data_IF_726319183935
#
_entry.id   IF_726319183935
#
_cell.length_a   1.000
_cell.length_b   1.000
_cell.length_c   1.000
_cell.angle_alpha   90.00
_cell.angle_beta   90.00
_cell.angle_gamma   90.00
#
_symmetry.space_group_name_H-M   'P 1'
#
loop_
_entity.id
_entity.type
_entity.pdbx_description
1 polymer ?
#
# COMPACT_ATOMS: atom_id res chain seq x y z
N UNK A 1 -2.19 34.92 -26.72
CA UNK A 1 -2.18 34.04 -26.26
C UNK A 1 -1.55 33.32 -25.19
N UNK A 2 -2.20 32.50 -24.56
CA UNK A 2 -1.76 31.96 -23.22
C UNK A 2 -0.72 30.78 -22.69
N UNK A 3 0.07 30.94 -22.22
CA UNK A 3 1.07 30.24 -21.55
C UNK A 3 0.52 29.20 -20.61
N UNK A 4 0.33 28.52 -20.12
CA UNK A 4 -0.51 27.84 -18.92
C UNK A 4 0.80 27.09 -18.04
N UNK A 5 0.76 28.15 -16.41
CA UNK A 5 2.14 27.74 -15.27
C UNK A 5 1.49 25.90 -15.24
N UNK A 6 2.69 25.32 -14.85
CA UNK A 6 2.38 23.93 -14.13
C UNK A 6 2.09 24.17 -12.91
N UNK A 7 0.78 23.49 -12.58
CA UNK A 7 0.69 23.46 -11.08
C UNK A 7 1.72 22.70 -9.67
N UNK A 8 1.86 23.83 -8.69
CA UNK A 8 2.62 22.92 -7.79
C UNK A 8 1.52 22.24 -6.86
N UNK A 9 1.60 20.75 -6.48
CA UNK A 9 0.79 20.38 -5.75
C UNK A 9 1.95 20.13 -4.52
N UNK A 10 0.76 21.07 -3.44
CA UNK A 10 1.02 21.06 -2.04
C UNK A 10 1.33 20.22 -1.32
N UNK A 11 2.09 20.04 0.03
CA UNK A 11 2.36 19.19 0.96
C UNK A 11 0.65 18.86 1.22
N UNK A 12 -0.43 19.85 1.59
CA UNK A 12 -1.58 19.42 2.38
C UNK A 12 -2.30 18.20 1.10
N UNK A 13 -1.86 18.21 -0.41
CA UNK A 13 -2.36 17.15 -0.88
C UNK A 13 -2.04 15.98 -0.69
N UNK A 14 -1.04 15.59 0.28
CA UNK A 14 -0.17 14.49 0.42
C UNK A 14 -0.18 13.81 1.92
N UNK A 15 -1.39 14.44 2.32
CA UNK A 15 -1.58 14.18 3.67
C UNK A 15 -0.60 14.41 5.55
N UNK A 16 0.17 14.66 4.54
CA UNK A 16 1.33 15.21 5.57
C UNK A 16 1.09 16.62 6.33
N UNK A 17 1.16 16.94 7.92
CA UNK A 17 0.70 17.87 8.44
C UNK A 17 2.15 18.46 8.80
N UNK A 18 1.79 19.85 8.73
CA UNK A 18 3.18 20.98 9.31
C UNK A 18 3.75 20.47 11.16
N UNK A 19 4.75 19.76 11.16
CA UNK A 19 5.17 19.45 12.25
C UNK A 19 5.52 17.63 12.48
N UNK A 20 5.36 17.16 11.24
CA UNK A 20 5.43 15.84 11.39
C UNK A 20 7.37 15.11 10.91
N UNK A 21 7.28 14.15 11.90
CA UNK A 21 9.52 14.10 11.71
C UNK A 21 9.47 12.73 10.85
N UNK A 22 10.09 13.28 10.04
CA UNK A 22 11.03 11.93 8.70
C UNK A 22 12.07 11.44 9.54
N UNK A 23 12.15 10.12 9.91
CA UNK A 23 13.19 9.75 11.27
C UNK A 23 13.80 9.00 10.02
N UNK A 24 15.13 9.65 9.13
CA UNK A 24 16.26 9.01 9.07
C UNK A 24 17.36 8.55 9.86
N UNK A 25 17.39 6.86 10.18
CA UNK A 25 18.70 6.55 11.49
C UNK A 25 19.37 6.23 10.52
N UNK A 26 20.24 6.62 11.22
CA UNK A 26 21.91 6.28 11.96
C UNK A 26 22.61 5.96 13.16
N UNK A 27 22.66 4.74 13.11
CA UNK A 27 23.25 4.71 14.87
C UNK A 27 24.57 4.58 15.23
N UNK A 28 25.03 5.41 16.61
CA UNK A 28 25.20 4.39 17.34
C UNK A 28 24.63 4.58 18.89
N UNK A 29 24.69 3.25 19.51
CA UNK A 29 25.06 2.90 20.73
C UNK A 29 25.09 4.00 22.32
N UNK A 30 24.32 3.56 23.17
CA UNK A 30 24.81 2.58 24.38
C UNK A 30 23.19 2.96 25.65
N UNK A 31 23.04 2.26 26.91
CA UNK A 31 22.74 1.66 27.95
C UNK A 31 21.78 2.34 28.42
N UNK A 32 21.16 2.16 29.56
CA UNK A 32 20.58 1.22 30.48
C UNK A 32 19.57 1.19 31.20
N UNK A 33 18.06 0.68 31.51
CA UNK A 33 18.18 -0.63 32.15
C UNK A 33 16.78 -0.35 32.51
N UNK A 34 15.74 -1.44 32.62
CA UNK A 34 14.33 -1.88 33.33
C UNK A 34 14.49 -1.92 34.81
N UNK A 35 13.33 -2.50 36.17
CA UNK A 35 12.20 -2.22 35.46
C UNK A 35 10.88 -1.56 36.13
N UNK A 36 9.50 -2.17 36.00
CA UNK A 36 8.53 -3.53 36.71
C UNK A 36 6.94 -3.25 36.58
N UNK A 37 6.20 -4.17 35.61
CA UNK A 37 4.90 -4.01 36.21
C UNK A 37 4.43 -4.42 37.12
N UNK A 38 3.88 -4.65 37.61
CA UNK A 38 2.16 -5.54 36.98
C UNK A 38 1.04 -4.80 37.33
N UNK A 39 -0.23 -5.14 36.19
CA UNK A 39 -1.17 -5.75 36.42
C UNK A 39 -2.15 -5.83 37.12
N UNK A 40 -3.80 -6.20 36.43
CA UNK A 40 -5.02 -6.43 37.52
C UNK A 40 -6.17 -5.32 37.27
N UNK A 41 -7.47 -5.59 36.84
CA UNK A 41 -7.82 -7.23 35.76
C UNK A 41 -9.67 -6.81 35.35
N UNK A 42 -10.26 -7.14 34.39
CA UNK A 42 -11.52 -8.29 34.42
C UNK A 42 -12.73 -7.11 35.08
N UNK A 43 -13.74 -7.08 34.75
CA UNK A 43 -14.85 -7.29 33.79
C UNK A 43 -16.24 -7.40 33.88
N UNK A 44 -16.99 -7.96 33.05
CA UNK A 44 -18.54 -8.09 33.70
C UNK A 44 -19.08 -6.77 32.81
N UNK A 45 -19.78 -7.03 32.25
CA UNK A 45 -21.53 -7.01 31.71
C UNK A 45 -22.45 -6.86 32.67
N UNK A 46 -23.59 -6.91 31.85
CA UNK A 46 -25.20 -6.97 31.62
C UNK A 46 -25.69 -5.67 31.56
N UNK A 47 -26.98 -5.64 31.09
CA UNK A 47 -28.00 -6.06 29.60
C UNK A 47 -29.55 -5.68 30.62
N UNK A 48 -30.60 -5.99 29.17
CA UNK A 48 -31.94 -5.40 29.37
C UNK A 48 -32.04 -3.75 29.55
N UNK A 49 -33.40 -3.38 28.61
CA UNK A 49 -34.29 -4.65 28.01
C UNK A 49 -35.54 -3.17 27.11
N UNK A 50 -35.44 -3.89 25.74
CA UNK A 50 -37.34 -4.13 25.48
C UNK A 50 -37.79 -2.93 25.01
N UNK A 51 -38.62 -3.10 23.90
CA UNK A 51 -40.10 -2.86 23.01
C UNK A 51 -39.77 -2.15 21.71
N UNK A 52 -40.04 -2.79 20.99
CA UNK A 52 -41.06 -3.71 20.22
C UNK A 52 -42.44 -2.16 20.10
N UNK A 53 -43.25 -2.07 18.81
CA UNK A 53 -44.74 -2.41 18.25
C UNK A 53 -44.32 -2.01 16.99
N UNK A 54 -44.62 -3.15 15.74
CA UNK A 54 -45.98 -3.45 15.08
C UNK A 54 -45.65 -2.21 13.74
N UNK A 55 -46.36 -2.22 12.68
CA UNK A 55 -47.09 -2.88 11.64
C UNK A 55 -46.81 -2.73 10.37
N UNK A 56 -46.86 -4.22 9.41
CA UNK A 56 -47.86 -4.56 8.15
C UNK A 56 -48.40 -3.57 7.30
N UNK A 57 -47.67 -3.97 5.74
CA UNK A 57 -48.28 -4.72 4.53
C UNK A 57 -49.30 -3.47 3.70
N UNK A 58 -49.56 -3.16 2.59
CA UNK A 58 -50.04 -4.18 1.82
C UNK A 58 -49.66 -3.85 -0.04
N UNK A 59 -49.51 -4.45 -0.93
CA UNK A 59 -49.61 -4.98 -2.29
C UNK A 59 -50.58 -4.29 -3.30
N UNK A 60 -50.08 -4.17 -4.33
CA UNK A 60 -50.95 -4.23 -5.62
C UNK A 60 -51.22 -2.78 -6.75
N UNK A 61 -50.18 -2.73 -7.78
CA UNK A 61 -51.28 -2.85 -9.00
C UNK A 61 -52.10 -2.51 -9.55
N UNK A 62 -52.38 -1.53 -10.69
CA UNK A 62 -52.51 -2.20 -12.13
C UNK A 62 -52.46 -0.92 -13.12
N UNK A 63 -51.19 -0.87 -14.25
CA UNK A 63 -51.96 -1.38 -15.52
C UNK A 63 -52.26 -0.01 -16.84
N UNK A 64 -51.69 0.58 -17.30
CA UNK A 64 -52.18 0.61 -19.12
C UNK A 64 -51.03 0.90 -19.74
N UNK A 65 -50.40 0.05 -20.61
CA UNK A 65 -50.98 0.17 -22.19
C UNK A 65 -50.86 1.82 -22.83
N UNK A 66 -50.22 1.42 -24.28
CA UNK A 66 -49.84 0.94 -25.49
C UNK A 66 -49.42 1.76 -26.10
N UNK A 67 -48.47 1.88 -27.43
CA UNK A 67 -48.08 0.80 -28.37
C UNK A 67 -46.92 1.10 -29.16
N UNK A 68 -46.02 0.23 -29.71
CA UNK A 68 -46.01 -0.65 -30.29
C UNK A 68 -45.56 -0.44 -31.78
N UNK A 69 -44.40 -0.51 -32.85
CA UNK A 69 -44.12 -1.26 -33.87
C UNK A 69 -43.44 -1.75 -34.09
N UNK A 70 -42.62 -2.91 -34.96
CA UNK A 70 -41.67 -4.02 -34.80
C UNK A 70 -41.27 -3.58 -36.12
N UNK A 71 -39.70 -4.04 -35.91
CA UNK A 71 -39.17 -4.97 -37.15
C UNK A 71 -37.31 -5.17 -36.74
N UNK A 72 -37.12 -6.89 -36.55
CA UNK A 72 -36.41 -7.69 -37.38
C UNK A 72 -34.92 -7.43 -37.13
N UNK A 73 -34.00 -7.85 -36.91
CA UNK A 73 -32.70 -8.61 -37.32
C UNK A 73 -31.30 -8.50 -36.99
N UNK A 74 -30.82 -9.00 -36.74
CA UNK A 74 -29.67 -9.84 -36.67
C UNK A 74 -28.23 -8.50 -35.84
N UNK A 75 -27.85 -9.40 -34.72
CA UNK A 75 -26.47 -9.22 -34.86
C UNK A 75 -25.10 -8.59 -34.79
N UNK A 76 -24.29 -8.73 -34.32
CA UNK A 76 -22.73 -8.14 -34.13
C UNK A 76 -22.29 -7.07 -34.57
N UNK A 77 -22.66 -5.89 -33.97
CA UNK A 77 -20.65 -5.05 -34.10
C UNK A 77 -20.80 -4.19 -32.45
N UNK A 78 -20.80 -4.57 -31.42
CA UNK A 78 -20.62 -3.82 -30.24
C UNK A 78 -19.41 -4.35 -29.65
N UNK A 79 -18.15 -4.16 -30.64
CA UNK A 79 -16.65 -4.39 -30.17
C UNK A 79 -16.04 -2.92 -30.59
N UNK A 80 -16.10 -2.27 -30.01
CA UNK A 80 -15.75 -0.81 -30.50
C UNK A 80 -16.07 0.45 -29.34
N UNK A 81 -16.07 -0.08 -28.00
CA UNK A 81 -16.01 1.32 -26.78
C UNK A 81 -15.51 0.78 -26.00
N UNK A 82 -15.08 -0.27 -25.55
CA UNK A 82 -13.99 -0.60 -24.35
C UNK A 82 -12.79 0.14 -24.31
N UNK A 83 -12.59 1.04 -24.79
CA UNK A 83 -11.74 2.15 -24.88
C UNK A 83 -12.22 3.21 -24.21
N UNK A 84 -12.77 2.96 -22.82
CA UNK A 84 -13.80 3.94 -22.15
C UNK A 84 -13.16 4.00 -20.81
N UNK A 85 -11.97 5.01 -21.02
CA UNK A 85 -11.39 5.56 -19.72
C UNK A 85 -10.91 4.56 -18.74
N UNK A 86 -9.86 4.55 -18.67
CA UNK A 86 -9.16 4.11 -17.19
C UNK A 86 -9.58 4.86 -16.36
N UNK A 87 -10.07 4.95 -15.39
CA UNK A 87 -10.45 5.91 -14.25
C UNK A 87 -9.10 6.21 -13.59
N UNK A 88 -8.40 7.28 -13.87
CA UNK A 88 -7.20 8.49 -13.50
C UNK A 88 -5.89 7.14 -12.76
N UNK A 89 -5.86 5.46 -13.65
CA UNK A 89 -4.52 4.98 -13.65
C UNK A 89 -4.72 4.27 -11.97
N UNK A 90 -6.29 3.67 -11.65
CA UNK A 90 -6.56 2.93 -10.11
C UNK A 90 -6.91 1.35 -10.77
N UNK A 91 -7.43 1.24 -12.08
CA UNK A 91 -7.71 0.15 -12.18
C UNK A 91 -7.34 -0.79 -13.81
N UNK A 92 -7.22 -1.56 -14.05
CA UNK A 92 -6.71 -2.07 -15.56
C UNK A 92 -7.48 -3.40 -16.04
N UNK A 93 -8.71 -3.23 -16.88
CA UNK A 93 -9.90 -4.36 -16.85
C UNK A 93 -8.78 -5.27 -17.61
N UNK A 94 -8.61 -6.68 -16.93
CA UNK A 94 -7.93 -8.31 -17.50
C UNK A 94 -9.87 -8.80 -17.92
N UNK A 95 -9.36 -10.29 -18.25
CA UNK A 95 -10.61 -10.84 -18.66
C UNK A 95 -10.92 -11.50 -17.09
N UNK A 96 -12.24 -11.38 -17.88
CA UNK A 96 -13.44 -11.73 -16.24
C UNK A 96 -13.41 -10.68 -15.04
N UNK A 97 -12.65 -9.68 -14.79
CA UNK A 97 -12.73 -8.31 -14.18
C UNK A 97 -11.49 -7.41 -14.39
N UNK A 98 -11.21 -7.08 -13.24
CA UNK A 98 -10.73 -5.51 -12.83
C UNK A 98 -9.50 -5.81 -11.90
N UNK A 99 -7.96 -5.54 -12.32
CA UNK A 99 -6.90 -5.32 -11.19
C UNK A 99 -6.51 -4.35 -11.30
N UNK A 100 -6.85 -3.77 -9.60
CA UNK A 100 -6.77 -2.63 -8.83
C UNK A 100 -5.72 -2.19 -7.82
N UNK A 101 -5.84 -0.83 -7.65
CA UNK A 101 -4.58 -0.46 -6.81
C UNK A 101 -5.35 0.29 -5.47
N UNK A 102 -5.50 -0.81 -4.88
CA UNK A 102 -5.65 -0.39 -3.29
C UNK A 102 -4.97 0.16 -2.33
N UNK A 103 -5.62 1.50 -2.65
CA UNK A 103 -4.55 2.99 -1.76
C UNK A 103 -4.90 2.65 -0.51
N UNK A 104 -3.87 2.36 0.53
CA UNK A 104 -3.67 2.64 1.73
C UNK A 104 -3.40 3.90 2.37
N UNK A 105 -3.45 4.24 3.96
CA UNK A 105 -3.39 5.63 4.55
C UNK A 105 -2.02 5.78 4.22
N UNK A 106 -1.79 6.88 4.26
CA UNK A 106 -0.46 7.47 4.19
C UNK A 106 0.13 7.90 5.52
N UNK A 107 0.68 7.07 6.17
CA UNK A 107 0.64 7.06 8.03
C UNK A 107 2.14 6.41 8.20
N UNK A 108 3.12 6.07 7.72
CA UNK A 108 4.65 6.15 8.07
C UNK A 108 4.38 4.38 7.98
N UNK A 109 3.28 3.64 7.48
CA UNK A 109 2.92 1.87 8.13
C UNK A 109 2.16 1.75 6.95
N UNK A 110 2.46 2.37 5.85
CA UNK A 110 1.78 2.17 4.40
C UNK A 110 2.01 0.58 3.59
N UNK A 111 3.12 0.52 4.32
CA UNK A 111 4.12 -1.68 3.44
C UNK A 111 3.24 -2.42 4.56
N UNK A 112 3.14 -2.05 5.58
CA UNK A 112 2.27 -3.19 6.74
C UNK A 112 0.52 -2.55 6.33
N UNK A 113 0.61 -1.79 6.04
CA UNK A 113 -1.35 -2.14 5.58
C UNK A 113 -1.50 -2.88 4.35
N UNK A 114 -0.49 -2.72 3.36
CA UNK A 114 -0.25 -2.68 2.91
C UNK A 114 -0.45 -4.57 2.37
N UNK A 115 0.76 -5.02 3.05
CA UNK A 115 1.03 -5.87 3.24
C UNK A 115 0.00 -7.20 3.81
N UNK A 116 -0.45 -6.16 4.96
CA UNK A 116 -1.54 -7.11 5.61
C UNK A 116 -3.32 -7.09 4.89
N UNK A 117 -3.30 -6.30 3.81
CA UNK A 117 -4.34 -6.33 3.16
C UNK A 117 -4.36 -7.65 2.07
N UNK A 118 -3.08 -7.97 2.09
CA UNK A 118 -2.71 -9.12 0.88
C UNK A 118 -2.86 -10.30 1.70
N UNK A 119 -1.43 -10.88 2.80
CA UNK A 119 -0.97 -11.77 3.39
C UNK A 119 -1.79 -12.16 4.67
N UNK A 120 -2.37 -10.99 5.50
CA UNK A 120 -2.28 -11.16 6.48
C UNK A 120 -3.80 -10.67 7.38
N UNK A 121 -4.76 -10.46 6.64
CA UNK A 121 -6.19 -9.41 6.74
C UNK A 121 -6.51 -9.87 8.13
N UNK A 122 -6.73 -8.72 8.67
CA UNK A 122 -7.00 -8.59 9.81
C UNK A 122 -6.07 -8.60 10.92
N UNK A 123 -4.86 -9.22 10.48
CA UNK A 123 -3.70 -8.46 11.71
C UNK A 123 -2.98 -7.29 11.62
N UNK A 124 -3.05 -6.76 12.89
CA UNK A 124 -2.09 -5.51 13.04
C UNK A 124 -0.92 -5.58 13.72
N UNK A 125 -0.51 -7.04 14.07
CA UNK A 125 1.09 -7.06 14.47
C UNK A 125 2.08 -6.97 13.67
N UNK A 126 1.84 -6.81 12.22
CA UNK A 126 2.97 -7.33 11.40
C UNK A 126 4.66 -6.39 11.68
N UNK A 127 4.61 -5.56 12.65
CA UNK A 127 5.80 -4.90 13.22
C UNK A 127 6.33 -5.90 14.26
N UNK A 128 5.40 -6.67 15.01
CA UNK A 128 5.64 -7.57 15.89
C UNK A 128 6.26 -8.88 15.28
N UNK A 129 5.87 -9.34 14.31
CA UNK A 129 6.07 -10.42 13.38
C UNK A 129 7.41 -10.11 12.96
N UNK A 130 7.88 -9.06 12.62
CA UNK A 130 8.95 -8.96 11.52
C UNK A 130 10.34 -8.56 12.85
N UNK A 131 9.62 -8.27 14.20
CA UNK A 131 10.63 -7.92 15.37
C UNK A 131 10.85 -9.35 15.55
N UNK A 132 9.89 -10.25 15.67
CA UNK A 132 10.45 -11.70 16.20
C UNK A 132 11.25 -12.49 15.10
N UNK A 133 10.74 -12.40 13.38
CA UNK A 133 11.81 -13.14 12.34
C UNK A 133 12.93 -12.35 12.64
N UNK A 134 13.16 -11.31 12.84
CA UNK A 134 14.48 -10.70 13.40
C UNK A 134 15.44 -11.44 14.90
N UNK A 135 14.52 -11.84 15.77
CA UNK A 135 15.06 -11.93 17.06
C UNK A 135 15.45 -13.13 16.72
N UNK A 136 14.80 -14.13 16.36
CA UNK A 136 14.46 -15.89 15.69
C UNK A 136 15.57 -16.37 15.13
N UNK A 137 16.18 -15.23 14.16
CA UNK A 137 17.02 -15.87 13.04
C UNK A 137 18.17 -15.00 13.07
N UNK A 138 18.81 -14.69 14.14
CA UNK A 138 20.47 -13.85 13.85
C UNK A 138 21.49 -13.83 13.29
N UNK A 139 21.29 -15.07 12.81
CA UNK A 139 22.57 -15.19 11.27
C UNK A 139 21.67 -14.74 9.77
N UNK A 140 21.37 -15.40 9.32
CA UNK A 140 19.82 -14.48 8.56
C UNK A 140 19.70 -13.39 8.41
N UNK A 141 19.32 -12.46 9.57
CA UNK A 141 19.58 -11.34 9.64
C UNK A 141 20.40 -10.57 10.54
N UNK A 142 22.01 -10.78 10.31
CA UNK A 142 22.57 -10.27 10.71
C UNK A 142 23.03 -8.64 10.64
N UNK A 143 23.38 -8.14 11.60
CA UNK A 143 23.87 -6.70 11.59
C UNK A 143 24.27 -5.79 10.24
N UNK A 144 24.91 -7.02 9.65
CA UNK A 144 25.56 -6.64 8.07
C UNK A 144 24.24 -6.51 6.84
N UNK A 145 23.32 -7.72 7.32
CA UNK A 145 22.08 -7.19 6.45
C UNK A 145 20.85 -5.97 7.00
N UNK A 146 20.76 -6.30 8.24
CA UNK A 146 20.15 -5.01 8.86
C UNK A 146 21.02 -3.74 8.77
N UNK A 147 21.85 -3.32 8.69
CA UNK A 147 22.94 -2.40 8.35
C UNK A 147 23.19 -1.54 9.61
N UNK A 148 22.72 -2.31 10.48
CA UNK A 148 23.12 -1.90 12.14
C UNK A 148 22.61 -2.76 13.02
N UNK A 149 22.95 -3.34 14.80
CA UNK A 149 23.07 -3.97 15.34
C UNK A 149 21.50 -3.80 15.49
N UNK A 150 21.18 -5.56 15.87
CA UNK A 150 20.07 -6.36 15.89
C UNK A 150 18.47 -5.94 16.84
N UNK A 151 19.00 -5.52 17.85
CA UNK A 151 18.48 -4.65 19.03
C UNK A 151 17.74 -3.30 18.29
N UNK A 152 19.07 -2.69 17.89
CA UNK A 152 18.62 -0.84 17.49
C UNK A 152 17.49 -0.89 15.88
N UNK A 153 17.48 -2.47 15.21
CA UNK A 153 17.03 -2.24 14.57
C UNK A 153 15.23 -2.82 14.80
N UNK A 154 15.47 -3.61 15.79
CA UNK A 154 13.72 -4.02 16.19
C UNK A 154 13.11 -3.24 16.87
N UNK A 155 13.93 -2.49 17.40
CA UNK A 155 13.89 -1.00 18.34
C UNK A 155 13.41 0.13 17.45
N UNK A 156 13.24 -0.07 16.39
CA UNK A 156 13.41 0.98 15.06
C UNK A 156 11.71 0.57 14.32
N UNK A 157 12.09 -0.45 14.38
CA UNK A 157 10.24 -1.57 13.39
C UNK A 157 9.81 -1.07 13.91
N UNK A 158 9.53 -1.87 15.38
CA UNK A 158 8.34 -1.38 16.38
C UNK A 158 7.95 -0.07 16.26
N UNK A 159 8.45 1.32 16.17
CA UNK A 159 7.34 2.79 16.05
C UNK A 159 7.05 2.54 15.18
N UNK A 160 6.09 2.94 15.05
CA UNK A 160 4.48 3.21 14.06
C UNK A 160 5.10 4.39 13.12
N UNK A 161 6.23 5.47 13.93
CA UNK A 161 6.47 6.47 12.33
C UNK A 161 8.09 5.70 11.89
N UNK A 162 8.18 4.80 11.79
CA UNK A 162 8.99 3.63 11.00
C UNK A 162 8.99 3.08 9.80
N UNK A 163 9.49 3.47 9.22
CA UNK A 163 9.09 2.76 7.61
C UNK A 163 9.78 1.18 7.44
N UNK A 164 9.20 0.69 6.44
CA UNK A 164 9.53 -1.09 6.31
C UNK A 164 9.96 -0.25 4.68
N UNK A 165 10.99 -1.32 4.66
CA UNK A 165 11.13 -1.70 3.26
C UNK A 165 11.60 -2.90 2.60
N UNK A 166 12.76 -2.92 2.08
CA UNK A 166 13.27 -4.57 1.36
C UNK A 166 13.40 -5.20 2.76
N UNK A 167 13.84 -5.32 3.60
CA UNK A 167 14.06 -6.15 4.49
C UNK A 167 13.02 -6.53 4.87
N UNK A 168 11.88 -5.48 5.30
CA UNK A 168 10.48 -5.98 5.56
C UNK A 168 9.77 -7.23 4.91
N UNK A 169 9.75 -6.83 3.23
CA UNK A 169 9.40 -7.31 2.27
C UNK A 169 10.22 -8.81 2.23
N UNK A 170 11.31 -9.23 1.88
CA UNK A 170 12.04 -10.11 2.43
C UNK A 170 11.69 -11.37 3.81
N UNK A 171 11.34 -10.74 4.50
CA UNK A 171 10.86 -11.39 5.77
C UNK A 171 9.30 -11.74 5.26
N UNK A 172 8.41 -10.87 5.16
CA UNK A 172 7.17 -11.32 4.53
C UNK A 172 7.25 -12.73 3.52
N UNK A 173 7.59 -12.62 3.01
CA UNK A 173 7.97 -12.99 1.61
C UNK A 173 8.59 -14.49 1.94
N UNK A 174 9.44 -14.56 2.77
CA UNK A 174 10.08 -16.21 3.64
C UNK A 174 8.80 -16.58 4.52
N UNK A 175 8.15 -15.63 5.59
CA UNK A 175 7.81 -15.85 6.32
C UNK A 175 6.32 -16.41 6.05
N UNK A 176 5.92 -15.92 5.11
CA UNK A 176 4.27 -16.34 4.34
C UNK A 176 4.70 -17.44 3.25
N UNK A 177 5.69 -18.03 2.72
CA UNK A 177 6.02 -18.44 1.58
C UNK A 177 5.13 -17.95 0.26
N UNK A 178 5.58 -16.69 0.20
CA UNK A 178 5.03 -16.16 -1.29
C UNK A 178 5.16 -15.27 -1.72
N UNK A 179 5.89 -15.25 -2.88
CA UNK A 179 6.71 -14.07 -3.83
C UNK A 179 5.94 -12.74 -3.69
N UNK A 180 6.64 -11.77 -3.29
CA UNK A 180 6.13 -10.36 -3.22
C UNK A 180 6.64 -9.55 -4.67
N UNK A 181 5.75 -8.84 -5.81
CA UNK A 181 6.67 -8.49 -6.62
C UNK A 181 6.22 -6.98 -6.14
N UNK A 182 7.43 -6.11 -6.11
CA UNK A 182 6.96 -4.56 -5.57
C UNK A 182 6.96 -4.07 -7.16
N UNK A 183 6.30 -2.91 -7.75
CA UNK A 183 6.54 -2.44 -9.17
C UNK A 183 6.95 -0.51 -8.20
N UNK A 184 7.89 -0.34 -9.07
CA UNK A 184 8.53 0.89 -8.30
C UNK A 184 8.06 1.40 -9.89
N UNK A 185 6.80 2.65 -9.29
CA UNK A 185 6.30 3.64 -10.33
C UNK A 185 6.87 4.33 -11.56
N UNK A 186 8.03 5.09 -10.92
CA UNK A 186 9.06 5.68 -11.68
C UNK A 186 9.92 5.17 -13.04
N UNK A 187 10.17 4.13 -12.55
CA UNK A 187 10.88 3.49 -13.50
C UNK A 187 10.19 2.41 -14.08
N UNK A 188 9.34 2.10 -13.42
CA UNK A 188 8.73 0.74 -13.83
C UNK A 188 9.39 -0.64 -13.25
N UNK A 189 10.59 -0.73 -12.98
CA UNK A 189 11.07 -1.85 -12.46
C UNK A 189 10.58 -2.77 -11.55
N UNK A 190 10.51 -4.14 -11.72
CA UNK A 190 9.54 -4.80 -10.98
C UNK A 190 11.04 -5.42 -9.83
N UNK A 191 10.50 -5.43 -8.19
CA UNK A 191 11.98 -5.79 -7.91
C UNK A 191 11.01 -7.45 -6.59
N UNK A 192 11.06 -8.43 -6.77
CA UNK A 192 11.07 -9.58 -6.71
C UNK A 192 11.15 -10.02 -5.35
N UNK A 193 10.95 -10.27 -4.18
CA UNK A 193 11.34 -10.94 -3.32
C UNK A 193 10.57 -11.90 -2.81
N UNK A 194 11.62 -13.02 -2.60
CA UNK A 194 11.54 -14.56 -2.74
C UNK A 194 11.73 -14.81 -4.22
N UNK A 195 12.45 -14.55 -5.02
CA UNK A 195 13.05 -15.09 -6.11
C UNK A 195 13.90 -15.89 -6.20
N UNK A 196 14.12 -17.03 -7.09
CA UNK A 196 14.59 -18.54 -6.64
C UNK A 196 13.85 -19.01 -5.72
N UNK A 197 13.28 -18.95 -5.07
CA UNK A 197 12.40 -19.59 -4.25
C UNK A 197 10.98 -20.32 -5.09
N UNK A 198 10.88 -21.62 -4.50
CA UNK A 198 9.88 -22.40 -5.34
C UNK A 198 8.39 -21.85 -4.83
N UNK A 199 7.94 -20.89 -4.42
CA UNK A 199 6.34 -20.29 -3.97
C UNK A 199 5.50 -20.13 -5.25
N UNK A 200 4.46 -20.50 -5.04
CA UNK A 200 3.87 -21.15 -6.21
C UNK A 200 2.74 -19.64 -6.03
N UNK A 201 2.61 -19.07 -5.45
CA UNK A 201 1.47 -17.87 -4.93
C UNK A 201 2.38 -16.21 -4.93
N UNK A 202 2.14 -15.37 -5.77
CA UNK A 202 2.61 -14.07 -5.71
C UNK A 202 1.52 -12.95 -5.38
N UNK A 203 2.24 -12.38 -4.65
CA UNK A 203 1.12 -11.11 -3.86
C UNK A 203 1.91 -9.91 -4.59
N UNK A 204 1.18 -8.82 -5.08
CA UNK A 204 1.43 -7.17 -6.08
C UNK A 204 1.75 -6.52 -5.04
N UNK A 205 2.39 -5.81 -4.97
CA UNK A 205 2.74 -4.40 -4.48
C UNK A 205 3.21 -3.13 -5.65
N UNK A 206 2.35 -1.87 -5.44
CA UNK A 206 3.16 -0.74 -5.76
C UNK A 206 3.89 0.02 -5.24
N UNK A 207 5.17 0.60 -5.57
CA UNK A 207 5.92 1.93 -4.75
C UNK A 207 5.59 3.09 -5.64
N UNK A 208 5.56 4.11 -4.82
CA UNK A 208 5.74 4.89 -5.40
C UNK A 208 6.99 6.02 -5.37
N UNK A 209 7.66 5.55 -4.95
CA UNK A 209 9.21 6.32 -4.04
C UNK A 209 8.98 6.39 -2.41
N UNK A 210 7.76 6.40 -2.13
CA UNK A 210 7.72 6.95 -0.37
C UNK A 210 6.75 6.33 0.26
N UNK A 211 5.43 5.71 -1.24
CA UNK A 211 4.37 5.03 -0.15
C UNK A 211 4.32 3.27 -0.94
N UNK A 212 3.97 3.14 -0.49
CA UNK A 212 2.91 1.46 -1.09
C UNK A 212 1.74 1.10 -0.77
N UNK A 213 1.07 0.54 -2.08
CA UNK A 213 0.02 0.40 -1.66
C UNK A 213 -0.20 -1.41 -2.57
N UNK A 214 -1.38 -1.79 -2.33
CA UNK A 214 -1.49 -3.50 -2.47
C UNK A 214 -1.76 -2.97 -3.81
N UNK A 215 -2.07 -4.42 -4.90
CA UNK A 215 -2.89 -4.45 -6.16
C UNK A 215 -3.08 -5.95 -5.84
N UNK A 216 -4.82 -5.95 -6.11
CA UNK A 216 -5.82 -6.81 -6.01
C UNK A 216 -6.70 -6.98 -7.31
N UNK A 217 -7.55 -8.39 -7.88
CA UNK A 217 -8.35 -8.83 -8.77
C UNK A 217 -9.44 -8.79 -8.21
N UNK A 218 -10.19 -8.09 -8.67
CA UNK A 218 -11.85 -8.16 -8.73
C UNK A 218 -12.80 -8.67 -9.67
N UNK A 219 -13.68 -9.33 -9.66
CA UNK A 219 -14.76 -9.04 -10.90
C UNK A 219 -15.76 -8.03 -10.72
N UNK A 220 -15.59 -7.25 -9.40
CA UNK A 220 -17.10 -6.29 -9.45
C UNK A 220 -16.76 -5.01 -10.46
N UNK A 221 -17.25 -4.45 -10.79
CA UNK A 221 -16.93 -3.02 -11.25
C UNK A 221 -16.34 -2.27 -10.47
N UNK A 222 -15.28 -1.13 -10.90
CA UNK A 222 -15.02 0.11 -9.43
C UNK A 222 -15.95 0.99 -8.98
N UNK A 223 -15.83 1.37 -7.84
CA UNK A 223 -16.91 2.52 -7.25
C UNK A 223 -16.20 3.32 -6.38
N UNK A 224 -16.46 4.51 -6.52
CA UNK A 224 -15.80 5.42 -5.55
C UNK A 224 -15.91 4.91 -3.93
N UNK A 225 -16.42 4.21 -3.64
CA UNK A 225 -16.67 3.32 -2.16
C UNK A 225 -15.66 2.77 -2.31
N UNK A 226 -14.77 2.71 -3.09
CA UNK A 226 -13.16 2.12 -3.06
C UNK A 226 -12.23 2.22 -3.00
N UNK A 227 -12.45 2.73 -1.49
CA UNK A 227 -11.62 3.51 -0.78
C UNK A 227 -10.75 2.87 1.05
N UNK A 228 -10.58 3.45 1.42
CA UNK A 228 -9.80 2.62 2.28
C UNK A 228 -10.40 3.06 3.84
N UNK A 229 -10.90 1.91 4.64
CA UNK A 229 -10.95 0.00 4.53
C UNK A 229 -11.95 -0.09 3.10
N UNK A 230 -11.65 -0.54 2.76
CA UNK A 230 -12.27 -1.70 1.46
C UNK A 230 -13.29 -2.31 1.54
N UNK A 231 -14.47 -2.06 1.61
CA UNK A 231 -15.62 -3.03 2.04
C UNK A 231 -15.18 -4.11 1.48
N UNK A 232 -15.37 -4.51 0.52
CA UNK A 232 -15.57 -6.03 -0.50
C UNK A 232 -14.18 -6.54 -0.82
N UNK A 233 -13.03 -6.45 -0.03
CA UNK A 233 -11.84 -6.81 -0.02
C UNK A 233 -11.60 -8.29 0.08
N UNK A 234 -12.64 -8.94 0.84
CA UNK A 234 -12.84 -9.99 0.99
C UNK A 234 -13.65 -11.45 0.06
N UNK A 235 -13.78 -10.43 -1.12
CA UNK A 235 -14.53 -10.85 -2.92
C UNK A 235 -13.06 -10.93 -3.65
N UNK A 236 -12.10 -9.96 -3.13
CA UNK A 236 -10.98 -10.10 -4.30
C UNK A 236 -9.89 -10.76 -3.83
N UNK A 237 -9.29 -11.47 -5.10
CA UNK A 237 -8.27 -12.21 -4.87
C UNK A 237 -7.26 -11.57 -4.82
N UNK A 238 -6.29 -11.64 -4.02
CA UNK A 238 -5.05 -11.29 -3.32
C UNK A 238 -3.68 -11.80 -4.14
N UNK A 239 -3.67 -13.06 -4.10
CA UNK A 239 -2.43 -13.95 -4.54
C UNK A 239 -2.94 -14.76 -5.76
N UNK A 240 -1.95 -14.49 -6.97
CA UNK A 240 -1.66 -14.88 -8.12
C UNK A 240 -1.05 -16.18 -8.00
N UNK A 241 -1.48 -17.41 -8.88
CA UNK A 241 -1.02 -18.41 -8.89
C UNK A 241 0.58 -18.36 -9.68
N UNK A 242 1.17 -19.25 -9.12
CA UNK A 242 2.88 -19.11 -10.44
C UNK A 242 2.79 -20.76 -10.00
N UNK A 243 1.96 -21.55 -11.10
CA UNK A 243 2.29 -22.63 -11.19
C UNK A 243 2.62 -23.62 -12.62
N UNK A 244 3.09 -24.35 -12.95
CA UNK A 244 3.68 -24.85 -14.20
C UNK A 244 2.53 -24.95 -14.85
N UNK A 245 0.83 -25.66 -14.41
CA UNK A 245 -0.16 -25.45 -14.70
C UNK A 245 -0.83 -24.39 -15.01
N UNK A 246 -1.23 -23.30 -14.55
CA UNK A 246 -1.39 -22.54 -14.13
C UNK A 246 -0.78 -21.34 -14.02
N UNK A 247 -0.02 -20.16 -14.69
CA UNK A 247 0.55 -19.28 -14.49
C UNK A 247 -0.34 -17.87 -14.13
N UNK A 248 -1.03 -17.49 -13.46
CA UNK A 248 -1.71 -16.76 -13.16
C UNK A 248 -0.75 -15.39 -12.95
N UNK A 249 0.03 -15.42 -12.25
CA UNK A 249 0.71 -14.25 -11.67
C UNK A 249 1.58 -13.83 -12.85
N UNK A 250 1.72 -14.27 -14.03
CA UNK A 250 2.39 -13.10 -15.29
C UNK A 250 1.23 -12.84 -15.63
N UNK A 251 0.51 -13.13 -16.28
CA UNK A 251 -0.76 -12.35 -16.80
C UNK A 251 -1.01 -11.03 -15.77
N UNK A 252 -0.90 -11.66 -14.43
CA UNK A 252 -1.71 -10.21 -13.51
C UNK A 252 -0.35 -9.35 -13.50
N UNK A 253 0.96 -9.53 -13.76
CA UNK A 253 2.36 -8.85 -13.60
C UNK A 253 2.20 -7.98 -14.65
N UNK A 254 2.10 -8.72 -15.72
CA UNK A 254 1.74 -7.43 -17.30
C UNK A 254 0.81 -6.78 -17.20
N UNK A 255 -0.32 -6.81 -16.57
CA UNK A 255 -1.46 -6.01 -16.02
C UNK A 255 -1.16 -4.86 -15.27
N UNK A 256 -0.39 -5.43 -13.98
CA UNK A 256 0.49 -4.26 -13.01
C UNK A 256 1.12 -3.68 -13.95
N UNK A 257 1.43 -3.87 -15.03
CA UNK A 257 3.10 -2.97 -15.48
C UNK A 257 2.18 -1.66 -16.35
N UNK A 258 1.03 -1.83 -16.55
CA UNK A 258 0.40 -1.27 -17.63
C UNK A 258 -0.40 -0.05 -16.76
N UNK A 259 -1.25 -0.76 -15.23
CA UNK A 259 -1.54 -0.26 -14.03
C UNK A 259 -0.02 0.79 -14.20
N UNK A 260 1.15 0.36 -13.38
CA UNK A 260 2.06 1.51 -12.91
C UNK A 260 2.59 2.36 -14.25
N UNK A 261 2.01 2.05 -15.74
CA UNK A 261 2.79 2.61 -16.80
C UNK A 261 1.29 4.07 -16.60
N UNK A 262 0.29 3.95 -16.75
CA UNK A 262 -0.79 4.79 -16.38
C UNK A 262 -0.30 5.75 -15.17
N UNK A 263 0.06 4.76 -13.84
CA UNK A 263 0.22 6.11 -12.62
C UNK A 263 1.15 7.20 -13.07
N UNK A 264 2.42 6.50 -13.74
CA UNK A 264 3.91 7.15 -14.32
C UNK A 264 3.61 8.70 -15.10
N UNK A 265 2.59 8.07 -15.90
CA UNK A 265 2.17 9.25 -17.58
C UNK A 265 1.22 10.53 -16.80
N UNK A 266 0.59 9.94 -15.33
CA UNK A 266 0.04 10.88 -14.49
C UNK A 266 1.01 11.34 -13.53
N UNK A 267 2.11 10.64 -13.35
CA UNK A 267 3.24 11.75 -12.32
C UNK A 267 2.24 11.06 -11.06
N UNK A 268 1.99 9.67 -10.38
CA UNK A 268 1.89 9.48 -9.28
C UNK A 268 2.98 8.90 -8.99
N UNK A 269 4.37 9.52 -8.48
CA UNK A 269 5.28 9.25 -7.76
C UNK A 269 6.17 10.45 -7.34
N UNK A 270 6.95 10.05 -6.21
CA UNK A 270 7.79 11.01 -5.69
C UNK A 270 9.22 10.66 -6.16
N UNK A 271 10.18 11.29 -6.80
CA UNK A 271 11.66 11.17 -7.27
C UNK A 271 12.41 11.47 -5.67
N UNK A 272 12.62 10.36 -4.61
CA UNK A 272 13.27 10.64 -3.56
C UNK A 272 14.78 11.02 -3.86
N UNK A 273 14.98 10.85 -5.07
CA UNK A 273 16.19 10.89 -5.49
C UNK A 273 16.91 12.53 -5.48
N UNK A 274 16.17 13.57 -5.87
CA UNK A 274 16.12 14.71 -6.20
C UNK A 274 15.13 15.69 -6.16
N UNK A 275 14.25 15.66 -4.78
CA UNK A 275 13.20 16.36 -3.84
C UNK A 275 14.59 16.81 -2.74
N UNK A 276 13.99 18.58 -3.09
CA UNK A 276 14.77 19.58 -2.35
C UNK A 276 13.99 19.67 -0.55
N UNK A 277 14.83 19.53 -0.09
CA UNK A 277 14.84 19.59 1.83
C UNK A 277 15.13 20.33 2.30
N UNK A 278 14.35 20.99 3.22
CA UNK A 278 15.17 22.15 4.30
C UNK A 278 15.37 21.23 5.68
N UNK A 279 16.56 21.41 6.10
CA UNK A 279 17.03 20.98 7.79
C UNK A 279 16.18 21.92 8.10
N UNK A 280 15.11 21.51 9.12
CA UNK A 280 14.44 22.51 10.21
C UNK A 280 15.13 22.99 11.43
N UNK A 281 16.41 21.97 11.52
CA UNK A 281 17.48 22.36 12.84
C UNK A 281 18.03 23.81 12.19
N UNK A 282 19.03 23.65 11.02
CA UNK A 282 20.05 24.74 10.99
C UNK A 282 19.48 25.15 9.23
N UNK A 283 18.59 25.35 8.87
CA UNK A 283 17.62 25.45 7.48
C UNK A 283 18.98 25.31 6.16
N UNK A 284 19.64 24.24 6.85
CA UNK A 284 20.01 24.00 5.33
C UNK A 284 19.91 23.33 4.55
N UNK A 285 19.52 23.75 3.11
CA UNK A 285 18.78 23.22 1.49
C UNK A 285 19.74 22.05 1.37
N UNK A 286 18.87 20.72 1.51
CA UNK A 286 19.64 19.53 0.93
C UNK A 286 18.42 18.94 0.05
N UNK A 287 19.76 17.95 -1.26
CA UNK A 287 19.20 17.63 -2.44
C UNK A 287 19.38 15.97 -1.83
N UNK A 288 17.83 15.61 -1.82
CA UNK A 288 17.04 13.82 -1.93
C UNK A 288 17.74 13.18 -0.87
N UNK A 289 17.46 12.07 -0.74
CA UNK A 289 17.43 11.04 0.53
C UNK A 289 19.24 10.85 0.53
N UNK A 290 20.19 11.19 -0.28
CA UNK A 290 21.39 10.35 0.00
C UNK A 290 21.68 11.93 0.94
N UNK A 291 21.76 13.16 0.40
CA UNK A 291 22.06 13.80 1.25
C UNK A 291 21.84 14.35 2.91
N UNK A 292 20.31 14.08 2.92
CA UNK A 292 19.57 13.94 3.57
C UNK A 292 20.38 13.28 5.25
N UNK A 293 20.44 12.22 4.54
CA UNK A 293 21.08 11.02 5.48
C UNK A 293 22.60 11.38 5.98
N UNK A 294 23.17 11.69 4.87
CA UNK A 294 24.81 12.68 5.01
C UNK A 294 24.90 13.33 6.32
N UNK A 295 23.92 14.29 5.80
CA UNK A 295 23.58 15.52 7.05
C UNK A 295 22.97 15.33 7.98
N UNK A 296 22.34 14.13 8.67
CA UNK A 296 21.65 13.45 9.27
C UNK A 296 22.87 12.92 10.25
N UNK A 297 24.01 12.16 9.02
CA UNK A 297 25.50 11.60 10.00
C UNK A 297 25.93 11.99 10.78
N UNK A 298 26.46 13.57 9.88
CA UNK A 298 27.50 14.32 10.55
C UNK A 298 26.60 15.35 11.34
N UNK A 299 25.45 15.64 11.42
CA UNK A 299 25.17 16.60 12.39
C UNK A 299 23.89 16.55 13.19
N UNK A 300 23.73 15.39 13.44
CA UNK A 300 22.55 14.89 14.29
C UNK A 300 21.64 15.15 13.84
N UNK A 301 20.98 15.92 12.82
CA UNK A 301 20.17 16.84 12.39
C UNK A 301 18.88 15.43 11.76
N UNK A 302 17.77 15.20 12.10
CA UNK A 302 16.80 14.39 11.62
C UNK A 302 15.54 14.86 11.25
N UNK A 303 15.05 16.51 11.49
CA UNK A 303 13.94 16.80 11.13
C UNK A 303 14.46 17.62 9.87
N UNK A 304 13.70 17.38 8.30
CA UNK A 304 13.81 18.23 7.17
C UNK A 304 12.32 17.92 6.73
N UNK A 305 11.90 19.33 6.49
CA UNK A 305 10.94 19.61 5.48
C UNK A 305 10.92 20.60 4.33
N UNK A 306 9.86 20.42 3.50
CA UNK A 306 10.01 20.56 1.93
C UNK A 306 10.52 22.38 2.10
N UNK A 307 11.63 22.55 0.56
CA UNK A 307 12.14 23.65 0.82
C UNK A 307 11.29 24.08 -0.40
N UNK A 308 10.25 25.34 0.50
CA UNK A 308 9.72 26.50 -0.25
C UNK A 308 10.58 27.61 -0.63
N UNK A 309 11.60 27.22 -1.78
CA UNK A 309 12.46 28.50 -2.11
C UNK A 309 11.61 29.67 -2.17
#
# INVERSE_FOLDING_TARGET
>A
MPTSSPSTTTLAQLGLRSGESIQVAANPLAAETVPTRPAVSTSNMETQTRAELTSASTSSSVVNQQQQASATSASTSALSSASSKSALGKYVPVDGGYLRLRTVPDDNSCLFRAVGLLLAPGKDDLRQLVAEVIRNDPETWSEAVLGQPQESYINTILKPNSWGGAIELAIFASYFNIAIASIDVKTGRVDEFGEGEAYENVAVLVYSGIHYDAVTFSYSEPSPADVYPFPNLDFDTRLFSRTSEYDQASVMLIAAQELVTALRKTHQFTDAATFTLKCEQCGKAIVGEKEAKAHASETGHVKFGEYDG
#
